data_IF_284782877569
#
_entry.id   IF_284782877569
#
_cell.length_a   1.000
_cell.length_b   1.000
_cell.length_c   1.000
_cell.angle_alpha   90.00
_cell.angle_beta   90.00
_cell.angle_gamma   90.00
#
_symmetry.space_group_name_H-M   'P 1'
#
loop_
_entity.id
_entity.type
_entity.pdbx_description
1 polymer ?
#
# COMPACT_ATOMS: atom_id res chain seq x y z
N UNK A 1 28.56 20.27 43.28
CA UNK A 1 27.88 18.39 42.97
C UNK A 1 26.47 18.49 44.04
N UNK A 2 25.32 18.06 43.78
CA UNK A 2 25.25 17.29 42.80
C UNK A 2 23.71 17.88 41.88
N UNK A 3 23.42 17.18 40.43
CA UNK A 3 22.51 17.43 39.51
C UNK A 3 21.58 16.14 39.99
N UNK A 4 20.32 16.52 40.61
CA UNK A 4 18.93 15.49 40.32
C UNK A 4 18.41 15.44 39.03
N UNK A 5 18.81 14.88 38.05
CA UNK A 5 18.41 14.46 37.00
C UNK A 5 16.82 13.78 37.34
N UNK A 6 15.90 14.73 36.26
CA UNK A 6 14.66 14.12 36.16
C UNK A 6 14.60 13.48 34.20
N UNK A 7 13.88 12.37 34.77
CA UNK A 7 14.14 11.17 33.70
C UNK A 7 12.44 11.66 33.39
N UNK A 8 12.59 12.77 31.72
CA UNK A 8 11.73 12.42 30.81
C UNK A 8 11.22 11.24 30.30
N UNK A 9 9.75 11.07 31.20
CA UNK A 9 8.93 10.05 29.84
C UNK A 9 9.10 10.66 28.83
N UNK A 10 9.49 10.37 27.47
CA UNK A 10 9.20 10.53 26.40
C UNK A 10 7.47 9.60 25.94
N UNK A 11 6.67 9.99 26.32
CA UNK A 11 5.17 10.05 25.43
C UNK A 11 5.39 9.81 24.36
N UNK A 12 5.27 8.68 23.49
CA UNK A 12 5.08 8.55 22.39
C UNK A 12 3.81 8.85 21.70
N UNK A 13 3.67 10.15 21.34
CA UNK A 13 2.59 11.21 21.12
C UNK A 13 1.57 10.18 19.76
N UNK A 14 0.89 8.83 20.40
CA UNK A 14 -0.10 8.92 19.25
C UNK A 14 -0.95 9.60 18.42
N UNK A 15 -0.50 10.10 17.18
CA UNK A 15 -1.39 11.01 16.14
C UNK A 15 -2.88 10.07 16.22
N UNK A 16 -3.65 10.89 16.96
CA UNK A 16 -4.85 10.30 16.67
C UNK A 16 -5.34 11.97 15.80
N UNK A 17 -5.60 12.20 14.71
CA UNK A 17 -6.29 12.66 13.90
C UNK A 17 -7.92 12.85 14.13
N UNK A 18 -8.41 13.94 14.22
CA UNK A 18 -10.32 13.72 14.45
C UNK A 18 -10.63 13.74 12.80
N UNK A 19 -10.84 12.74 12.42
CA UNK A 19 -11.61 12.84 11.13
C UNK A 19 -13.04 13.99 10.77
N UNK A 20 -12.89 14.27 9.22
CA UNK A 20 -13.79 15.84 9.26
C UNK A 20 -14.93 15.06 8.91
N UNK A 21 -16.64 15.62 8.78
CA UNK A 21 -17.59 15.15 8.19
C UNK A 21 -17.17 14.43 7.18
N UNK A 22 -16.28 15.42 6.31
CA UNK A 22 -16.15 14.79 4.97
C UNK A 22 -15.51 13.61 4.61
N UNK A 23 -14.38 13.06 5.51
CA UNK A 23 -14.09 11.97 5.74
C UNK A 23 -15.15 10.73 6.42
N UNK A 24 -16.05 10.81 6.98
CA UNK A 24 -16.56 9.73 7.76
C UNK A 24 -17.50 9.93 6.78
N UNK A 25 -17.95 10.37 5.81
CA UNK A 25 -18.88 10.73 4.49
C UNK A 25 -17.55 9.23 3.83
N UNK A 26 -17.10 9.31 3.29
CA UNK A 26 -16.19 8.81 2.23
C UNK A 26 -15.91 7.20 2.93
N UNK A 27 -15.75 6.75 4.71
CA UNK A 27 -15.45 5.84 5.51
C UNK A 27 -17.58 5.42 5.23
N UNK A 28 -18.61 5.90 4.79
CA UNK A 28 -19.87 5.00 4.83
C UNK A 28 -19.74 5.04 3.93
N UNK A 29 -19.57 5.76 2.61
CA UNK A 29 -19.56 5.20 1.44
C UNK A 29 -18.66 4.08 0.78
N UNK A 30 -17.79 3.89 1.46
CA UNK A 30 -16.40 2.53 1.18
C UNK A 30 -17.60 1.30 1.81
N UNK A 31 -18.04 1.97 2.65
CA UNK A 31 -18.79 0.36 3.75
C UNK A 31 -20.00 -0.36 2.56
N UNK A 32 -20.43 1.28 2.39
CA UNK A 32 -21.73 0.79 1.31
C UNK A 32 -21.43 0.06 0.44
N UNK A 33 -20.59 0.76 -0.32
CA UNK A 33 -20.45 0.09 -2.04
C UNK A 33 -19.93 -1.34 -1.77
N UNK A 34 -18.65 -1.29 -0.85
CA UNK A 34 -18.37 -3.42 0.01
C UNK A 34 -19.66 -3.43 -0.17
N UNK A 35 -20.79 -3.36 0.87
CA UNK A 35 -21.80 -4.23 0.98
C UNK A 35 -22.56 -4.64 -0.10
N UNK A 36 -23.01 -3.55 -1.00
CA UNK A 36 -23.45 -3.49 -2.39
C UNK A 36 -22.92 -4.43 -3.14
N UNK A 37 -21.43 -4.48 -3.33
CA UNK A 37 -20.60 -5.29 -4.17
C UNK A 37 -20.87 -6.72 -3.57
N UNK A 38 -21.76 -7.12 -2.26
CA UNK A 38 -21.55 -8.47 -1.76
C UNK A 38 -23.36 -8.61 -1.49
N UNK A 39 -24.01 -8.20 -2.44
CA UNK A 39 -25.69 -8.19 -2.07
C UNK A 39 -26.32 -9.88 -2.34
N UNK A 40 -25.60 -10.56 -2.72
CA UNK A 40 -25.65 -12.25 -3.11
C UNK A 40 -24.83 -12.87 -2.34
N UNK A 41 -24.07 -12.13 -1.23
CA UNK A 41 -23.03 -13.59 -0.42
C UNK A 41 -23.18 -12.51 0.86
N UNK A 42 -24.08 -12.77 1.83
CA UNK A 42 -24.65 -13.13 3.05
C UNK A 42 -24.10 -13.83 4.08
N UNK A 43 -23.20 -15.10 3.46
CA UNK A 43 -22.48 -15.40 4.16
C UNK A 43 -20.77 -15.37 4.70
N UNK A 44 -20.11 -14.43 3.66
CA UNK A 44 -19.03 -14.16 3.82
C UNK A 44 -18.70 -13.68 5.12
N UNK A 45 -17.70 -14.48 6.10
CA UNK A 45 -17.05 -13.76 7.24
C UNK A 45 -16.03 -12.49 6.88
N UNK A 46 -15.64 -12.44 5.92
CA UNK A 46 -14.29 -11.20 5.91
C UNK A 46 -15.33 -9.81 5.77
N UNK A 47 -16.47 -9.77 5.17
CA UNK A 47 -17.41 -8.58 4.64
C UNK A 47 -18.14 -8.60 5.84
N UNK A 48 -18.14 -9.28 6.49
CA UNK A 48 -18.95 -8.85 7.95
C UNK A 48 -17.82 -8.81 8.82
N UNK A 49 -16.53 -9.07 8.70
CA UNK A 49 -15.54 -8.52 9.75
C UNK A 49 -15.04 -6.86 9.56
N UNK A 50 -14.74 -6.67 7.98
CA UNK A 50 -15.09 -5.66 7.65
C UNK A 50 -15.78 -4.29 7.84
N UNK A 51 -17.24 -4.87 7.79
CA UNK A 51 -17.87 -3.75 8.23
C UNK A 51 -18.15 -3.31 9.71
N UNK A 52 -17.78 -4.63 10.28
CA UNK A 52 -17.68 -4.34 12.17
C UNK A 52 -16.60 -3.53 12.60
N UNK A 53 -15.41 -3.66 11.66
CA UNK A 53 -14.22 -2.79 11.80
C UNK A 53 -14.40 -1.37 11.07
N UNK A 54 -14.91 -1.32 10.07
CA UNK A 54 -15.32 0.39 9.64
C UNK A 54 -16.18 0.85 11.04
N UNK A 55 -17.31 0.27 11.19
CA UNK A 55 -18.44 0.75 12.02
C UNK A 55 -17.58 0.78 13.69
N UNK A 56 -16.55 -0.17 13.95
CA UNK A 56 -15.39 0.33 15.13
C UNK A 56 -14.79 1.40 14.79
N UNK A 57 -14.13 1.69 14.44
CA UNK A 57 -13.26 3.03 13.67
C UNK A 57 -14.19 4.36 13.45
N UNK A 58 -15.31 4.18 13.41
CA UNK A 58 -16.31 5.13 13.31
C UNK A 58 -16.83 5.68 14.71
N UNK A 59 -16.38 4.82 15.16
CA UNK A 59 -17.73 4.76 16.86
C UNK A 59 -17.20 6.10 17.72
N UNK A 60 -16.12 6.31 17.40
CA UNK A 60 -15.34 7.55 18.42
C UNK A 60 -15.13 8.46 17.76
N UNK A 61 -15.37 8.94 16.25
CA UNK A 61 -15.39 9.77 15.46
C UNK A 61 -13.56 10.19 15.75
N UNK A 62 -13.11 9.62 15.51
CA UNK A 62 -11.38 9.69 15.40
C UNK A 62 -11.23 7.93 14.42
N UNK A 63 -10.40 8.16 13.52
CA UNK A 63 -9.97 6.96 13.06
C UNK A 63 -8.22 7.20 12.83
N UNK A 64 -7.61 6.03 14.07
CA UNK A 64 -6.55 5.63 14.16
C UNK A 64 -6.08 5.18 12.57
N UNK A 65 -4.31 5.25 12.89
CA UNK A 65 -3.70 4.06 12.02
C UNK A 65 -3.54 2.73 12.27
N UNK A 66 -4.12 2.59 13.44
CA UNK A 66 -4.41 1.01 13.98
C UNK A 66 -6.00 0.49 13.04
N UNK A 67 -6.88 1.33 13.44
CA UNK A 67 -8.33 0.79 12.81
C UNK A 67 -8.27 1.29 11.22
N UNK A 68 -6.69 1.73 10.77
CA UNK A 68 -7.05 1.49 9.26
C UNK A 68 -6.23 0.24 8.69
N UNK A 69 -5.45 0.40 9.53
CA UNK A 69 -4.50 -1.34 9.39
C UNK A 69 -5.50 -2.61 8.97
N UNK A 70 -6.48 -2.39 10.14
CA UNK A 70 -7.45 -3.12 10.16
C UNK A 70 -8.37 -3.13 8.97
N UNK A 71 -8.88 -2.49 8.67
CA UNK A 71 -9.87 -2.17 7.39
C UNK A 71 -9.33 -2.68 6.41
N UNK A 72 -8.58 -1.89 6.40
CA UNK A 72 -7.10 -2.32 4.62
C UNK A 72 -7.00 -3.83 4.73
N UNK A 73 -6.44 -4.14 5.58
CA UNK A 73 -6.66 -5.79 5.70
C UNK A 73 -7.64 -6.98 5.27
N UNK A 74 -8.71 -6.44 6.49
CA UNK A 74 -10.27 -6.57 5.51
C UNK A 74 -10.48 -6.46 4.70
N UNK A 75 -9.83 -5.27 4.00
CA UNK A 75 -10.51 -5.27 2.63
C UNK A 75 -9.83 -5.65 1.38
N UNK A 76 -8.42 -6.36 1.65
CA UNK A 76 -7.62 -7.03 0.88
C UNK A 76 -7.89 -8.80 1.14
N UNK A 77 -8.62 -8.96 2.65
CA UNK A 77 -8.95 -10.39 2.47
C UNK A 77 -10.69 -11.10 1.96
N UNK A 78 -11.53 -9.58 1.81
CA UNK A 78 -12.46 -9.34 0.85
C UNK A 78 -11.54 -9.21 -0.67
N UNK A 79 -11.09 -8.63 -1.02
CA UNK A 79 -10.27 -8.54 -2.44
C UNK A 79 -10.27 -10.22 -2.95
N UNK A 80 -9.54 -10.71 -2.07
CA UNK A 80 -8.93 -12.41 -2.41
C UNK A 80 -10.10 -13.08 -2.33
N UNK A 81 -11.38 -12.92 -2.30
CA UNK A 81 -12.23 -13.83 -1.90
C UNK A 81 -12.90 -13.88 -3.51
N UNK A 82 -13.03 -15.64 -4.08
CA UNK A 82 -13.64 -15.67 -5.25
C UNK A 82 -14.92 -14.96 -5.63
N UNK A 83 -15.39 -14.37 -4.35
CA UNK A 83 -16.88 -13.53 -4.51
C UNK A 83 -16.99 -11.97 -5.06
N UNK A 84 -15.98 -11.24 -5.30
CA UNK A 84 -15.60 -10.21 -6.08
C UNK A 84 -15.19 -10.03 -7.79
N UNK A 85 -16.41 -9.72 -8.26
CA UNK A 85 -15.77 -9.26 -9.58
C UNK A 85 -14.70 -8.07 -9.97
N UNK A 86 -14.17 -7.81 -11.30
CA UNK A 86 -13.18 -6.84 -11.26
C UNK A 86 -14.02 -5.33 -11.30
N UNK A 87 -14.93 -5.56 -11.13
CA UNK A 87 -16.09 -3.86 -11.41
C UNK A 87 -15.83 -3.92 -10.35
N UNK A 88 -16.48 -4.66 -9.14
CA UNK A 88 -16.70 -4.08 -7.90
C UNK A 88 -15.42 -4.08 -6.89
N UNK A 89 -14.27 -4.87 -7.25
CA UNK A 89 -13.14 -4.85 -6.75
C UNK A 89 -12.57 -3.44 -6.94
N UNK A 90 -12.51 -2.74 -8.03
CA UNK A 90 -12.11 -1.45 -8.84
C UNK A 90 -13.01 -0.34 -7.56
N UNK A 91 -14.13 -0.57 -7.77
CA UNK A 91 -14.95 0.40 -6.59
C UNK A 91 -14.51 0.45 -5.28
N UNK A 92 -14.36 -1.05 -5.19
CA UNK A 92 -13.43 -0.75 -3.34
C UNK A 92 -12.29 -0.27 -3.37
N UNK A 93 -11.35 -0.59 -4.67
CA UNK A 93 -10.38 -0.26 -4.27
C UNK A 93 -10.01 1.49 -4.66
N UNK A 94 -11.02 2.34 -5.32
CA UNK A 94 -11.27 3.92 -5.50
C UNK A 94 -11.90 4.46 -4.32
N UNK A 95 -12.85 3.84 -3.50
CA UNK A 95 -13.19 3.92 -2.28
C UNK A 95 -11.85 3.60 -1.13
N UNK A 96 -11.52 3.03 -1.32
CA UNK A 96 -9.66 2.67 -0.27
C UNK A 96 -8.94 3.66 -0.55
N UNK A 97 -8.59 3.89 -1.53
CA UNK A 97 -7.62 5.10 -1.67
C UNK A 97 -8.53 6.47 -1.03
N UNK A 98 -9.54 6.83 -0.97
CA UNK A 98 -10.25 8.00 -0.60
C UNK A 98 -10.07 7.84 0.75
N UNK A 99 -10.37 6.84 1.50
CA UNK A 99 -10.17 6.19 2.91
C UNK A 99 -8.97 6.85 3.47
N UNK A 100 -8.01 6.21 2.89
CA UNK A 100 -6.09 6.38 3.09
C UNK A 100 -5.52 7.39 3.04
N UNK A 101 -6.15 8.30 2.05
CA UNK A 101 -5.58 9.88 2.01
C UNK A 101 -6.49 10.44 2.73
N UNK A 102 -7.51 10.66 3.56
CA UNK A 102 -8.27 10.96 4.67
C UNK A 102 -7.45 11.27 5.67
N UNK A 103 -6.52 10.41 5.94
CA UNK A 103 -5.48 10.25 7.50
C UNK A 103 -4.17 10.68 7.38
N UNK A 104 -3.96 11.10 6.28
CA UNK A 104 -2.30 11.39 6.06
C UNK A 104 -2.08 12.96 5.41
N UNK A 105 -2.62 13.89 6.28
CA UNK A 105 -2.53 15.59 5.17
C UNK A 105 -1.51 16.06 6.02
N UNK A 106 -0.37 15.19 5.93
CA UNK A 106 0.74 16.09 5.93
C UNK A 106 1.46 16.68 4.51
N UNK A 107 1.44 18.66 4.50
CA UNK A 107 1.53 19.50 3.91
C UNK A 107 3.35 19.56 3.65
N UNK A 108 3.86 18.25 3.74
CA UNK A 108 5.68 18.39 4.02
C UNK A 108 6.09 16.98 2.85
N UNK A 109 7.12 17.69 2.45
CA UNK A 109 8.12 16.14 1.66
C UNK A 109 8.22 15.36 2.63
N UNK A 110 8.31 14.37 2.55
CA UNK A 110 8.14 13.01 3.95
C UNK A 110 9.38 11.85 3.50
N UNK A 111 9.94 11.44 4.20
CA UNK A 111 10.52 10.28 4.38
C UNK A 111 9.98 8.71 5.05
N UNK A 112 9.10 8.23 4.52
CA UNK A 112 8.15 7.34 5.48
C UNK A 112 8.65 5.89 5.36
N UNK A 113 8.92 5.45 5.71
CA UNK A 113 9.17 3.43 6.07
C UNK A 113 8.40 2.93 6.50
N UNK A 114 8.35 1.89 6.09
CA UNK A 114 7.26 0.63 6.90
C UNK A 114 7.93 -0.10 7.88
N UNK A 115 7.67 -0.99 9.00
CA UNK A 115 7.64 -1.78 9.09
C UNK A 115 8.35 -3.24 8.88
N UNK A 116 7.88 -4.46 9.62
CA UNK A 116 7.81 -5.65 9.02
C UNK A 116 6.99 -6.23 9.35
N UNK A 117 6.27 -6.57 8.02
CA UNK A 117 5.16 -7.15 7.88
C UNK A 117 4.34 -6.17 7.11
N UNK A 118 3.07 -6.46 6.40
CA UNK A 118 2.18 -5.63 5.03
C UNK A 118 1.93 -4.38 6.17
N UNK A 119 2.27 -3.13 5.35
CA UNK A 119 1.88 -1.48 5.85
C UNK A 119 1.34 -0.70 4.79
N UNK A 120 1.00 0.10 5.24
CA UNK A 120 0.11 1.31 4.13
C UNK A 120 0.85 2.22 4.55
N UNK A 121 1.11 2.71 3.51
CA UNK A 121 1.82 4.16 3.82
C UNK A 121 1.09 5.40 2.70
N UNK A 122 1.35 6.44 3.43
CA UNK A 122 0.40 7.59 2.33
C UNK A 122 1.49 8.70 2.77
N UNK A 123 1.70 9.25 1.35
CA UNK A 123 2.70 10.84 1.50
C UNK A 123 1.76 12.11 1.92
N UNK A 124 0.47 11.88 1.31
CA UNK A 124 -0.61 13.00 1.58
C UNK A 124 0.07 14.00 0.43
N UNK A 125 0.40 15.27 0.44
CA UNK A 125 1.09 16.46 -0.17
C UNK A 125 2.16 16.98 0.42
N UNK A 126 3.30 16.91 -0.96
CA UNK A 126 4.71 17.06 -0.84
C UNK A 126 5.46 16.10 -1.84
N UNK A 127 6.55 16.25 -2.43
CA UNK A 127 7.45 15.09 -2.65
C UNK A 127 7.97 14.31 -2.35
N UNK A 128 7.24 12.88 -1.83
CA UNK A 128 7.17 12.57 -0.68
C UNK A 128 8.33 11.01 -1.51
N UNK A 129 9.14 10.51 -0.05
CA UNK A 129 9.72 9.13 -0.48
C UNK A 129 9.14 8.73 0.02
N UNK A 130 8.83 7.13 -0.27
CA UNK A 130 8.01 5.85 0.48
C UNK A 130 8.65 4.55 0.68
N UNK A 131 9.03 4.00 1.11
CA UNK A 131 9.66 2.31 1.46
C UNK A 131 9.04 1.52 2.46
N UNK A 132 8.23 1.19 1.46
CA UNK A 132 6.98 -0.36 2.06
C UNK A 132 7.78 -0.77 3.61
N UNK A 133 9.14 -1.44 3.42
CA UNK A 133 9.53 -1.96 4.21
C UNK A 133 10.32 -1.41 4.64
N UNK A 134 10.37 -2.53 6.17
CA UNK A 134 12.21 -2.38 6.92
C UNK A 134 13.49 -2.97 6.07
N UNK A 135 14.44 -2.26 6.41
CA UNK A 135 15.48 -2.81 5.74
C UNK A 135 16.54 -4.19 6.41
N UNK A 136 15.48 -4.83 7.29
CA UNK A 136 16.04 -6.08 7.79
C UNK A 136 15.64 -6.73 6.99
N UNK A 137 13.92 -7.31 7.02
CA UNK A 137 13.23 -7.85 5.83
C UNK A 137 13.31 -7.64 4.50
N UNK A 138 13.38 -6.56 4.45
CA UNK A 138 13.57 -5.43 2.69
C UNK A 138 12.34 -6.23 2.03
N UNK A 139 10.76 -6.46 2.45
CA UNK A 139 10.02 -6.97 1.78
C UNK A 139 9.30 -8.26 1.80
N UNK A 140 10.24 -9.14 2.36
CA UNK A 140 10.01 -11.08 2.23
C UNK A 140 8.96 -11.10 2.83
N UNK A 141 7.74 -11.93 2.32
CA UNK A 141 6.44 -12.31 2.44
C UNK A 141 5.67 -11.23 3.07
N UNK A 142 5.78 -9.81 1.99
CA UNK A 142 5.29 -8.53 2.84
C UNK A 142 4.28 -8.19 1.87
N UNK A 143 3.44 -7.74 1.31
CA UNK A 143 2.24 -7.05 0.87
C UNK A 143 2.60 -5.41 1.17
N UNK A 144 2.42 -4.77 0.57
CA UNK A 144 2.86 -3.27 1.13
C UNK A 144 1.84 -2.50 -0.08
N UNK A 145 0.93 -1.46 0.68
CA UNK A 145 0.62 -0.46 0.46
C UNK A 145 0.93 1.05 0.19
N UNK A 146 1.67 1.71 -1.00
CA UNK A 146 2.10 2.95 -1.22
C UNK A 146 1.54 3.48 -1.81
N UNK A 147 1.13 5.00 -1.48
CA UNK A 147 -0.21 6.22 -1.99
C UNK A 147 0.86 7.41 -1.88
N UNK A 148 1.23 7.93 -3.46
CA UNK A 148 2.20 8.85 -3.11
C UNK A 148 1.05 10.26 -2.38
N UNK A 149 0.22 10.31 -3.59
CA UNK A 149 -0.76 11.82 -3.15
C UNK A 149 -0.40 12.61 -4.27
N UNK A 150 -0.90 13.66 -3.95
CA UNK A 150 -0.06 14.68 -4.77
C UNK A 150 1.35 15.36 -4.36
N UNK A 151 1.86 15.55 -5.53
CA UNK A 151 3.23 16.14 -5.65
C UNK A 151 4.23 15.54 -6.60
N UNK A 152 5.47 15.11 -6.16
CA UNK A 152 6.61 14.46 -7.06
C UNK A 152 6.79 13.31 -6.16
N UNK A 153 6.02 12.13 -6.50
CA UNK A 153 6.26 11.08 -5.21
C UNK A 153 7.75 10.08 -5.64
N UNK A 154 8.46 9.31 -4.83
CA UNK A 154 9.22 8.29 -5.14
C UNK A 154 8.96 6.86 -4.19
N UNK A 155 8.39 5.88 -5.27
CA UNK A 155 8.47 5.39 -4.37
C UNK A 155 9.49 3.65 -4.74
N UNK A 156 10.41 3.42 -3.69
CA UNK A 156 11.21 3.17 -3.24
C UNK A 156 10.70 1.12 -3.41
N UNK A 157 11.77 0.24 -3.89
CA UNK A 157 11.51 -1.19 -4.42
C UNK A 157 12.81 -1.53 -4.33
N UNK A 158 13.92 -0.53 -4.04
CA UNK A 158 15.36 -1.09 -3.87
C UNK A 158 16.20 0.03 -3.52
N UNK A 159 17.68 -0.79 -2.95
CA UNK A 159 18.65 0.77 -3.04
C UNK A 159 19.81 0.14 -3.69
N UNK A 160 20.75 0.72 -3.20
CA UNK A 160 22.04 0.48 -4.21
C UNK A 160 22.75 -0.89 -3.38
N UNK A 161 22.07 -1.77 -2.58
CA UNK A 161 22.49 -2.52 -1.73
C UNK A 161 21.76 -3.91 -1.90
N UNK A 162 20.15 -3.85 -1.89
CA UNK A 162 19.38 -4.55 -1.73
C UNK A 162 17.88 -4.25 -3.06
N UNK A 163 17.59 -5.42 -3.93
CA UNK A 163 15.98 -5.22 -4.54
C UNK A 163 15.44 -5.59 -3.21
N UNK A 164 14.20 -4.59 -3.20
CA UNK A 164 13.12 -5.21 -1.87
C UNK A 164 11.89 -5.99 -2.45
N UNK A 165 11.28 -6.51 -1.73
CA UNK A 165 10.31 -8.10 -2.64
C UNK A 165 10.47 -8.95 -3.31
N UNK A 166 12.56 -9.31 -2.34
CA UNK A 166 13.06 -9.85 -3.36
C UNK A 166 13.30 -11.09 -2.55
N UNK A 167 12.06 -12.88 -2.07
CA UNK A 167 12.19 -13.34 -1.24
C UNK A 167 13.43 -14.28 -1.59
N UNK A 168 13.91 -14.57 -2.86
CA UNK A 168 15.33 -15.16 -3.66
C UNK A 168 14.73 -16.57 -4.15
N UNK A 169 13.38 -16.97 -3.92
CA UNK A 169 12.47 -18.52 -4.64
C UNK A 169 12.47 -17.57 -6.22
N UNK A 170 12.93 -18.66 -6.84
CA UNK A 170 13.41 -18.55 -8.03
C UNK A 170 12.18 -19.45 -8.92
N UNK A 171 11.89 -20.08 -8.23
CA UNK A 171 10.82 -20.96 -8.38
C UNK A 171 9.17 -20.17 -8.71
N UNK A 172 9.01 -19.49 -8.24
CA UNK A 172 7.42 -18.74 -7.95
C UNK A 172 7.69 -17.58 -9.04
N UNK A 173 6.33 -16.78 -8.84
CA UNK A 173 6.01 -15.29 -9.95
C UNK A 173 6.07 -14.64 -8.74
N UNK A 174 6.14 -14.34 -7.14
CA UNK A 174 6.19 -13.17 -6.50
C UNK A 174 4.84 -12.92 -5.77
N UNK A 175 3.54 -13.12 -6.60
CA UNK A 175 2.63 -12.82 -5.85
C UNK A 175 2.29 -13.13 -4.19
N UNK A 176 3.23 -13.49 -3.60
CA UNK A 176 3.59 -13.27 -2.14
C UNK A 176 4.07 -12.31 -1.28
N UNK A 177 4.92 -11.25 -1.95
CA UNK A 177 5.17 -10.37 -1.45
C UNK A 177 5.81 -9.48 -2.72
N UNK A 178 5.30 -8.06 -2.64
CA UNK A 178 4.96 -6.92 -3.47
C UNK A 178 4.76 -5.50 -3.24
N UNK A 179 5.28 -4.66 -3.31
CA UNK A 179 4.56 -3.49 -3.42
C UNK A 179 3.42 -2.97 -4.04
N UNK A 180 1.98 -2.85 -3.59
CA UNK A 180 0.96 -2.43 -4.38
C UNK A 180 1.31 -0.79 -4.64
N UNK A 181 1.43 0.18 -5.57
CA UNK A 181 1.31 1.42 -5.68
C UNK A 181 -0.41 1.87 -6.37
N UNK A 182 -0.80 2.60 -5.15
CA UNK A 182 -2.20 3.01 -5.87
C UNK A 182 -2.38 4.22 -6.90
N UNK A 183 -1.89 4.83 -6.82
CA UNK A 183 -2.03 6.70 -7.28
C UNK A 183 -0.75 7.08 -8.53
N UNK A 184 0.17 6.04 -8.51
CA UNK A 184 1.23 6.29 -9.67
C UNK A 184 0.88 7.17 -10.82
N UNK A 185 1.34 8.84 -10.86
CA UNK A 185 1.33 9.21 -11.88
C UNK A 185 2.73 9.03 -13.18
N UNK A 186 2.93 9.15 -14.15
CA UNK A 186 3.72 8.39 -14.80
C UNK A 186 4.44 9.96 -15.57
N UNK A 187 3.67 10.88 -15.48
CA UNK A 187 4.28 11.82 -15.55
C UNK A 187 5.13 13.15 -14.47
N UNK A 188 5.13 12.63 -13.41
CA UNK A 188 5.24 13.29 -11.96
C UNK A 188 6.20 12.14 -11.55
N UNK A 189 5.89 10.49 -11.11
CA UNK A 189 6.21 10.33 -9.76
C UNK A 189 7.32 9.79 -10.40
N UNK A 190 7.91 8.61 -9.32
CA UNK A 190 9.08 7.84 -9.68
C UNK A 190 9.25 6.49 -8.72
N UNK A 191 9.64 5.78 -9.43
CA UNK A 191 9.96 4.32 -8.68
C UNK A 191 11.34 4.32 -8.67
N UNK A 192 12.25 3.83 -7.68
CA UNK A 192 13.09 3.86 -7.59
C UNK A 192 13.57 2.23 -7.67
N UNK A 193 14.25 1.64 -8.60
CA UNK A 193 14.75 0.16 -8.06
C UNK A 193 16.38 0.18 -8.07
N UNK A 194 16.90 -1.07 -7.77
CA UNK A 194 18.54 -1.40 -7.52
C UNK A 194 19.15 -1.52 -8.88
N UNK A 195 20.18 -1.01 -9.45
CA UNK A 195 21.10 -1.06 -10.16
C UNK A 195 20.94 -0.45 -11.42
N UNK A 196 20.09 -1.42 -12.83
CA UNK A 196 19.99 -0.68 -13.83
C UNK A 196 18.61 -1.05 -14.50
N UNK A 197 18.02 -0.37 -15.50
CA UNK A 197 17.06 -1.10 -16.35
C UNK A 197 17.38 -2.71 -16.93
N UNK A 198 17.69 -2.81 -17.37
CA UNK A 198 18.35 -4.17 -17.62
C UNK A 198 17.89 -5.72 -16.67
N UNK A 199 17.92 -5.38 -15.41
CA UNK A 199 17.79 -6.07 -14.44
C UNK A 199 16.32 -6.53 -14.46
N UNK A 200 15.29 -5.54 -14.99
CA UNK A 200 14.13 -5.40 -14.56
C UNK A 200 13.37 -5.60 -15.89
N UNK A 201 11.60 -5.81 -15.64
CA UNK A 201 10.98 -5.83 -16.92
C UNK A 201 9.29 -5.07 -16.33
N UNK A 202 9.04 -4.72 -17.25
CA UNK A 202 7.17 -4.83 -17.10
C UNK A 202 6.65 -5.25 -17.75
N UNK A 203 5.29 -6.06 -17.03
CA UNK A 203 4.08 -6.80 -17.76
C UNK A 203 2.75 -6.97 -16.92
N UNK A 204 2.01 -7.96 -17.59
CA UNK A 204 0.73 -8.29 -17.00
C UNK A 204 1.10 -8.68 -15.98
N UNK A 205 0.24 -8.95 -15.14
CA UNK A 205 -0.15 -9.29 -13.54
C UNK A 205 -0.12 -10.94 -13.59
N UNK A 206 -0.27 -11.68 -12.39
CA UNK A 206 -0.35 -12.80 -12.50
C UNK A 206 -1.74 -13.10 -12.34
N UNK A 207 -2.42 -14.05 -13.08
CA UNK A 207 -3.57 -14.29 -13.26
C UNK A 207 -4.53 -14.07 -11.60
N UNK A 208 -3.65 -14.67 -10.84
CA UNK A 208 -3.97 -15.00 -9.18
C UNK A 208 -4.26 -13.12 -8.26
N UNK A 209 -3.69 -12.78 -8.98
CA UNK A 209 -3.55 -11.41 -8.01
C UNK A 209 -5.22 -10.52 -8.47
N UNK A 210 -5.92 -10.65 -9.26
CA UNK A 210 -7.50 -10.03 -9.42
C UNK A 210 -7.36 -8.63 -9.27
N UNK A 211 -5.87 -8.17 -9.13
CA UNK A 211 -5.87 -6.57 -9.86
C UNK A 211 -5.72 -6.04 -11.00
N UNK A 212 -5.55 -5.08 -11.78
CA UNK A 212 -5.51 -4.83 -13.16
C UNK A 212 -4.75 -3.58 -12.83
N UNK A 213 -3.28 -3.83 -13.52
CA UNK A 213 -2.52 -2.73 -13.50
C UNK A 213 -0.97 -3.57 -14.62
N UNK A 214 0.12 -2.82 -13.99
CA UNK A 214 0.90 -3.70 -14.08
C UNK A 214 2.60 -3.69 -13.53
N UNK A 215 2.66 -5.18 -13.59
CA UNK A 215 3.78 -5.85 -12.50
C UNK A 215 5.51 -5.55 -13.14
N UNK A 216 6.09 -4.81 -11.99
CA UNK A 216 7.49 -4.93 -12.41
C UNK A 216 8.03 -5.83 -11.70
N UNK A 217 9.05 -6.57 -12.51
CA UNK A 217 9.35 -7.55 -12.29
C UNK A 217 11.04 -7.59 -12.21
N UNK A 218 11.56 -8.43 -11.20
CA UNK A 218 13.10 -8.53 -11.25
C UNK A 218 13.24 -9.58 -11.63
N UNK A 219 14.48 -9.41 -12.45
CA UNK A 219 15.19 -10.91 -13.22
C UNK A 219 16.06 -11.69 -11.94
N UNK A 220 15.58 -12.17 -11.41
CA UNK A 220 16.41 -13.32 -10.64
C UNK A 220 17.23 -14.04 -11.59
N UNK A 221 18.23 -14.95 -11.15
CA UNK A 221 19.03 -15.87 -11.45
C UNK A 221 18.22 -17.18 -12.18
N UNK A 222 17.13 -17.42 -11.70
CA UNK A 222 16.30 -18.85 -12.13
C UNK A 222 15.76 -18.40 -13.34
N UNK A 223 14.29 -19.27 -12.98
CA UNK A 223 13.75 -19.89 -14.27
C UNK A 223 12.54 -18.73 -14.80
N UNK A 224 12.16 -18.22 -13.36
CA UNK A 224 11.17 -16.80 -13.65
C UNK A 224 11.32 -15.73 -12.97
N UNK A 225 11.16 -14.70 -13.58
CA UNK A 225 10.90 -13.47 -13.33
C UNK A 225 9.94 -12.71 -11.52
N UNK A 226 10.76 -12.13 -10.76
CA UNK A 226 10.24 -12.23 -9.31
C UNK A 226 9.13 -10.81 -9.57
N UNK A 227 8.11 -10.97 -9.24
CA UNK A 227 7.31 -9.93 -8.85
C UNK A 227 7.53 -8.90 -7.77
N UNK A 228 8.17 -7.55 -7.74
CA UNK A 228 8.38 -6.58 -6.74
C UNK A 228 7.96 -5.41 -6.35
N UNK A 229 6.62 -5.56 -7.21
CA UNK A 229 5.55 -4.32 -7.24
C UNK A 229 4.94 -4.16 -8.20
N UNK A 230 3.21 -3.45 -8.24
CA UNK A 230 2.53 -3.48 -8.96
C UNK A 230 1.92 -2.07 -9.31
N UNK A 231 1.87 -1.74 -9.94
CA UNK A 231 1.77 -0.33 -10.35
C UNK A 231 -0.11 -0.21 -10.81
N UNK A 232 -1.15 -0.32 -9.60
CA UNK A 232 -2.72 -0.23 -9.97
C UNK A 232 -2.91 0.06 -10.86
N UNK A 233 -4.00 -0.08 -11.93
CA UNK A 233 -4.90 0.92 -12.74
C UNK A 233 -3.52 1.39 -13.91
N UNK A 234 -2.53 1.52 -13.91
CA UNK A 234 -1.53 2.22 -14.55
C UNK A 234 -0.85 1.09 -16.01
N UNK A 235 -1.28 1.41 -16.93
CA UNK A 235 -0.61 0.26 -18.00
C UNK A 235 0.52 1.17 -18.09
N UNK A 236 1.73 0.56 -18.03
CA UNK A 236 3.11 0.55 -18.15
C UNK A 236 4.16 0.32 -19.36
N UNK A 237 4.40 0.59 -20.12
CA UNK A 237 5.30 -0.45 -21.34
C UNK A 237 6.78 -0.37 -21.41
N UNK A 238 7.24 -0.03 -20.85
CA UNK A 238 8.51 0.03 -20.89
C UNK A 238 9.27 1.36 -19.20
N UNK A 239 10.69 0.98 -18.93
CA UNK A 239 10.90 1.81 -18.13
C UNK A 239 11.73 2.85 -18.20
N UNK A 240 11.20 3.40 -19.42
CA UNK A 240 11.40 4.68 -20.49
C UNK A 240 11.59 6.02 -19.09
N UNK A 241 10.39 5.93 -18.58
CA UNK A 241 9.56 7.02 -17.58
C UNK A 241 9.16 6.75 -16.32
N UNK A 242 9.19 7.40 -15.38
CA UNK A 242 8.87 6.93 -14.11
C UNK A 242 9.53 6.29 -13.82
N UNK A 243 10.89 6.03 -13.60
CA UNK A 243 12.03 4.76 -12.85
C UNK A 243 13.43 5.89 -13.19
N UNK A 244 13.95 5.26 -11.41
CA UNK A 244 15.13 5.87 -11.33
C UNK A 244 15.59 4.36 -10.78
N UNK A 245 17.65 4.11 -10.97
CA UNK A 245 17.95 3.30 -10.20
C UNK A 245 19.60 4.12 -9.54
N UNK A 246 19.25 3.26 -8.29
CA UNK A 246 20.26 3.46 -7.05
C UNK A 246 21.77 2.78 -7.35
#
# INVERSE_FOLDING_TARGET
MSKKSQNGKNSKKTQSSSITDEQKQIFETLVSDVSSSFEDSASDTSVGQLKTDVESALSDQTVTRSELKTIVKDIFTVLDSDEINDEEARTIFDDLQEVIAVSTSSQSNDELTGTDGDDILSGGTGNDRLTGTSSTQAGKDEIDLLIGGSGKDTFVLGNASKTFYDDGKSDTQGSADYAAILDFNPKKDTIQLKGSSSSYSVGALPDNLNITGTGIYYQSSGSESELIGVVVDVTLSDLSKGFTFA
#
